data_IF_956512215132
#
_entry.id   IF_956512215132
#
_cell.length_a   1.000
_cell.length_b   1.000
_cell.length_c   1.000
_cell.angle_alpha   90.00
_cell.angle_beta   90.00
_cell.angle_gamma   90.00
#
_symmetry.space_group_name_H-M   'P 1'
#
loop_
_entity.id
_entity.type
_entity.pdbx_description
1 polymer ?
#
# COMPACT_ATOMS: atom_id res chain seq x y z
N UNK A 1 56.82 -47.88 -4.09
CA UNK A 1 56.74 -46.67 -3.32
C UNK A 1 56.70 -45.69 -4.29
N UNK A 2 55.25 -45.14 -5.08
CA UNK A 2 55.70 -44.11 -5.82
C UNK A 2 53.97 -43.27 -5.74
N UNK A 3 54.28 -42.25 -4.42
CA UNK A 3 53.12 -41.14 -4.58
C UNK A 3 52.97 -40.39 -5.87
N UNK A 4 51.35 -40.22 -6.06
CA UNK A 4 51.43 -39.75 -7.05
C UNK A 4 50.76 -38.19 -6.67
N UNK A 5 51.13 -36.89 -7.35
CA UNK A 5 51.14 -35.72 -6.70
C UNK A 5 49.59 -35.22 -7.66
N UNK A 6 48.86 -35.11 -6.65
CA UNK A 6 47.51 -34.37 -6.93
C UNK A 6 47.61 -33.18 -7.39
N UNK A 7 46.41 -32.68 -8.87
CA UNK A 7 46.69 -31.45 -9.26
C UNK A 7 45.80 -30.27 -8.56
N UNK A 8 46.70 -29.43 -8.33
CA UNK A 8 46.46 -27.83 -7.46
C UNK A 8 45.15 -27.02 -8.35
N UNK A 9 44.31 -27.22 -7.05
CA UNK A 9 42.89 -25.97 -7.34
C UNK A 9 43.36 -25.07 -7.82
N UNK A 10 42.47 -24.29 -8.77
CA UNK A 10 42.83 -22.96 -9.08
C UNK A 10 42.12 -21.68 -8.28
N UNK A 11 42.89 -20.88 -7.62
CA UNK A 11 42.75 -19.56 -6.93
C UNK A 11 41.62 -18.52 -6.63
N UNK A 12 40.90 -19.19 -6.04
CA UNK A 12 39.43 -17.80 -5.98
C UNK A 12 39.73 -16.61 -5.81
N UNK A 13 39.62 -15.88 -6.53
CA UNK A 13 39.63 -14.36 -6.83
C UNK A 13 38.95 -14.05 -5.93
N UNK A 14 39.00 -12.54 -5.18
CA UNK A 14 39.37 -12.17 -4.21
C UNK A 14 38.12 -11.00 -4.48
N UNK A 15 37.03 -10.92 -2.92
CA UNK A 15 35.90 -10.29 -3.03
C UNK A 15 36.12 -9.04 -4.15
N UNK A 16 35.32 -9.04 -5.30
CA UNK A 16 35.01 -8.10 -6.47
C UNK A 16 34.17 -6.99 -5.35
N UNK A 17 34.56 -5.79 -5.30
CA UNK A 17 33.92 -5.11 -4.70
C UNK A 17 32.64 -4.73 -5.28
N UNK A 18 31.78 -4.28 -4.62
CA UNK A 18 30.52 -4.29 -5.38
C UNK A 18 30.70 -2.61 -6.11
N UNK A 19 30.22 -2.27 -6.99
CA UNK A 19 30.12 -1.19 -7.58
C UNK A 19 29.32 0.18 -6.73
N UNK A 20 29.95 1.76 -6.64
CA UNK A 20 29.27 2.58 -6.00
C UNK A 20 27.91 2.04 -6.52
N UNK A 21 26.92 2.38 -5.58
CA UNK A 21 25.63 2.95 -5.81
C UNK A 21 25.65 4.20 -7.27
N UNK A 22 24.67 3.97 -7.93
CA UNK A 22 24.58 4.83 -8.72
C UNK A 22 23.82 6.07 -8.43
N UNK A 23 24.00 7.13 -8.20
CA UNK A 23 23.35 8.26 -7.31
C UNK A 23 22.58 8.39 -8.42
N UNK A 24 21.11 7.93 -8.47
CA UNK A 24 19.77 9.02 -9.03
C UNK A 24 20.28 10.22 -9.05
N UNK A 25 19.84 11.31 -10.55
CA UNK A 25 19.96 12.81 -9.60
C UNK A 25 18.80 12.72 -9.40
N UNK A 26 18.57 14.01 -8.41
CA UNK A 26 17.10 14.57 -8.04
C UNK A 26 16.56 15.04 -9.64
N UNK A 27 15.35 14.42 -9.12
CA UNK A 27 13.90 14.68 -10.35
C UNK A 27 14.04 16.21 -10.22
N UNK A 28 13.81 17.36 -11.88
CA UNK A 28 14.16 18.20 -12.26
C UNK A 28 12.76 18.81 -11.56
N UNK A 29 12.86 20.35 -11.45
CA UNK A 29 11.75 20.80 -10.70
C UNK A 29 10.32 20.81 -11.60
N UNK A 30 10.58 20.90 -12.92
CA UNK A 30 9.41 21.24 -13.84
C UNK A 30 9.32 19.63 -13.82
N UNK A 31 10.19 18.62 -13.13
CA UNK A 31 9.16 16.69 -13.21
C UNK A 31 8.28 17.17 -12.09
N UNK A 32 8.49 17.46 -10.87
CA UNK A 32 8.30 17.63 -9.69
C UNK A 32 6.51 18.53 -9.84
N UNK A 33 6.80 19.44 -10.64
CA UNK A 33 5.65 20.32 -10.65
C UNK A 33 4.50 19.97 -11.31
N UNK A 34 5.12 19.04 -12.70
CA UNK A 34 3.73 18.26 -13.71
C UNK A 34 3.34 17.14 -12.60
N UNK A 35 4.30 16.20 -11.70
CA UNK A 35 3.88 15.16 -11.18
C UNK A 35 3.14 15.96 -9.88
N UNK A 36 3.22 16.82 -9.55
CA UNK A 36 2.36 17.40 -8.52
C UNK A 36 0.83 17.87 -8.82
N UNK A 37 1.29 18.57 -10.24
CA UNK A 37 -0.28 19.32 -10.48
C UNK A 37 -0.85 17.63 -11.03
N UNK A 38 -0.64 16.36 -11.35
CA UNK A 38 -1.26 15.41 -11.98
C UNK A 38 -1.74 14.77 -10.68
N UNK A 39 -1.06 15.00 -9.45
CA UNK A 39 -1.52 13.91 -8.37
C UNK A 39 -3.11 15.34 -8.17
N UNK A 40 -3.03 16.22 -7.73
CA UNK A 40 -4.02 17.76 -7.28
C UNK A 40 -5.21 17.20 -8.43
N UNK A 41 -4.68 16.68 -9.59
CA UNK A 41 -6.15 16.45 -10.37
C UNK A 41 -6.67 15.47 -10.20
N UNK A 42 -5.59 14.06 -10.04
CA UNK A 42 -6.33 13.19 -9.05
C UNK A 42 -7.31 13.15 -8.69
N UNK A 43 -6.60 13.69 -7.15
CA UNK A 43 -7.56 14.30 -5.91
C UNK A 43 -9.00 14.85 -6.15
N UNK A 44 -8.96 15.73 -6.88
CA UNK A 44 -9.63 16.48 -7.31
C UNK A 44 -11.20 15.82 -7.77
N UNK A 45 -10.28 14.75 -9.03
CA UNK A 45 -11.73 14.39 -9.59
C UNK A 45 -11.81 12.93 -8.81
N UNK A 46 -11.43 12.59 -7.67
CA UNK A 46 -11.49 11.45 -6.76
C UNK A 46 -12.60 11.89 -5.66
N UNK A 47 -12.47 13.43 -5.39
CA UNK A 47 -13.30 14.15 -4.48
C UNK A 47 -14.51 14.49 -5.12
N UNK A 48 -14.88 14.33 -6.19
CA UNK A 48 -16.08 14.96 -6.93
C UNK A 48 -16.94 13.43 -7.07
N UNK A 49 -16.63 12.27 -6.26
CA UNK A 49 -17.47 10.99 -6.68
C UNK A 49 -17.36 10.92 -4.95
N UNK A 50 -16.43 11.01 -4.05
CA UNK A 50 -16.70 10.75 -2.90
C UNK A 50 -16.41 12.07 -1.84
N UNK A 51 -17.55 11.45 -1.23
CA UNK A 51 -18.25 12.49 0.20
C UNK A 51 -17.35 12.34 1.23
N UNK A 52 -17.13 13.56 1.60
CA UNK A 52 -16.29 13.91 3.09
C UNK A 52 -14.78 12.81 3.37
N UNK A 53 -14.35 11.85 2.91
CA UNK A 53 -13.46 11.14 3.56
C UNK A 53 -12.09 11.95 2.54
N UNK A 54 -11.76 13.06 2.15
CA UNK A 54 -10.37 13.87 2.27
C UNK A 54 -9.11 13.18 2.98
N UNK A 55 -8.92 12.66 3.80
CA UNK A 55 -7.79 12.29 4.25
C UNK A 55 -7.62 10.92 3.48
N UNK A 56 -8.99 10.10 3.42
CA UNK A 56 -8.85 8.86 3.23
C UNK A 56 -8.04 8.78 1.78
N UNK A 57 -9.24 9.36 0.91
CA UNK A 57 -8.28 9.73 -0.43
C UNK A 57 -6.97 10.15 -0.64
N UNK A 58 -6.33 11.06 0.29
CA UNK A 58 -4.87 11.51 0.51
C UNK A 58 -4.26 10.52 0.68
N UNK A 59 -4.46 9.69 2.05
CA UNK A 59 -3.55 8.20 2.19
C UNK A 59 -3.81 7.30 0.92
N UNK A 60 -4.89 6.77 0.21
CA UNK A 60 -4.31 5.98 -0.82
C UNK A 60 -4.05 6.84 -1.79
N UNK A 61 -3.74 7.47 -2.44
CA UNK A 61 -2.87 8.63 -2.77
C UNK A 61 -1.55 8.41 -2.80
N UNK A 62 -1.36 8.62 -1.44
CA UNK A 62 0.06 8.83 -0.51
C UNK A 62 0.37 6.93 -0.81
N UNK A 63 -0.38 5.80 -0.94
CA UNK A 63 0.22 4.76 -0.91
C UNK A 63 0.14 4.24 -2.41
N UNK A 64 -0.38 4.66 -3.35
CA UNK A 64 -0.43 4.49 -4.72
C UNK A 64 0.86 5.30 -5.14
N UNK A 65 1.17 6.83 -5.41
CA UNK A 65 2.52 7.18 -5.36
C UNK A 65 3.57 7.03 -4.70
N UNK A 66 3.39 6.33 -3.88
CA UNK A 66 4.56 5.67 -2.62
C UNK A 66 5.22 4.19 -3.53
N UNK A 67 4.64 3.45 -4.36
CA UNK A 67 4.29 2.70 -4.67
C UNK A 67 3.91 0.92 -3.52
N UNK A 68 3.14 1.65 -2.57
CA UNK A 68 2.61 0.75 -1.92
C UNK A 68 1.37 0.04 -1.83
N UNK A 69 0.71 -0.98 -1.34
CA UNK A 69 -0.47 -1.58 -0.51
C UNK A 69 -0.76 -0.92 0.38
N UNK A 70 -2.35 -0.99 0.65
CA UNK A 70 -3.11 -0.31 1.62
C UNK A 70 -3.73 -1.05 2.19
N UNK A 71 -4.24 -1.39 3.48
CA UNK A 71 -4.85 -2.18 4.45
C UNK A 71 -6.04 -1.55 5.05
N UNK A 72 -7.19 -0.95 4.50
CA UNK A 72 -8.69 -0.19 5.18
C UNK A 72 -9.53 -1.17 5.99
N UNK A 73 -9.00 -0.55 7.17
CA UNK A 73 -9.74 -0.94 8.05
C UNK A 73 -11.41 0.04 8.05
N UNK A 74 -12.53 -0.75 8.39
CA UNK A 74 -13.56 -0.01 8.32
C UNK A 74 -15.08 -0.15 8.32
N UNK A 75 -16.18 0.24 8.20
CA UNK A 75 -17.55 -0.21 8.15
C UNK A 75 -17.52 -0.69 6.68
N UNK A 76 -18.54 -1.34 6.55
CA UNK A 76 -19.14 -1.87 4.59
C UNK A 76 -19.87 -1.04 4.50
N UNK A 77 -20.37 -0.54 3.28
CA UNK A 77 -20.59 0.59 2.76
C UNK A 77 -20.37 2.35 2.61
N UNK A 78 -18.83 1.83 3.09
CA UNK A 78 -18.56 3.95 2.60
C UNK A 78 -17.57 4.40 1.88
N UNK A 79 -18.43 3.78 0.58
CA UNK A 79 -18.23 3.65 -0.39
C UNK A 79 -16.52 3.10 -1.45
N UNK A 80 -16.04 2.10 -0.80
CA UNK A 80 -14.26 1.81 -0.61
C UNK A 80 -14.41 1.00 -2.26
N UNK A 81 -15.51 0.79 -2.74
CA UNK A 81 -15.59 -0.01 -4.17
C UNK A 81 -15.38 1.56 -5.41
N UNK A 82 -16.75 2.48 -5.02
CA UNK A 82 -16.63 3.90 -5.50
C UNK A 82 -15.22 4.32 -5.83
N UNK A 83 -14.24 4.43 -4.30
CA UNK A 83 -12.77 4.90 -4.43
C UNK A 83 -11.71 4.17 -5.42
N UNK A 84 -11.87 2.82 -5.36
CA UNK A 84 -10.76 2.09 -6.15
C UNK A 84 -11.61 2.51 -8.30
N UNK A 85 -12.47 2.32 -8.26
CA UNK A 85 -13.29 2.75 -9.69
C UNK A 85 -12.66 3.95 -10.16
N UNK A 86 -12.97 5.01 -9.27
CA UNK A 86 -12.45 6.69 -9.36
C UNK A 86 -10.74 6.76 -9.47
N UNK A 87 -9.98 6.20 -8.67
CA UNK A 87 -9.03 5.81 -8.61
C UNK A 87 -8.17 5.36 -10.13
N UNK A 88 -8.50 3.97 -10.01
CA UNK A 88 -8.16 3.20 -11.56
C UNK A 88 -8.52 4.23 -12.66
N UNK A 89 -10.06 4.73 -12.67
CA UNK A 89 -10.17 6.20 -13.69
C UNK A 89 -9.81 6.87 -13.85
N UNK A 90 -8.71 7.91 -12.96
CA UNK A 90 -7.68 8.64 -13.24
C UNK A 90 -6.53 8.64 -13.87
N UNK A 91 -5.93 7.37 -14.29
CA UNK A 91 -5.12 7.24 -14.83
C UNK A 91 -5.30 6.28 -16.16
N UNK A 92 -6.79 5.67 -16.14
CA UNK A 92 -6.86 4.97 -17.16
C UNK A 92 -6.45 3.18 -16.87
N UNK A 93 -6.10 2.93 -15.84
CA UNK A 93 -5.97 1.72 -15.22
C UNK A 93 -7.28 0.58 -15.15
N UNK A 94 -7.01 -0.30 -15.37
CA UNK A 94 -7.88 -1.88 -14.62
C UNK A 94 -7.96 -1.85 -13.51
N UNK A 95 -9.20 -1.90 -12.91
CA UNK A 95 -9.45 -2.45 -11.24
C UNK A 95 -10.15 -4.20 -11.87
N UNK A 96 -9.69 -4.81 -10.76
CA UNK A 96 -10.73 -5.64 -10.00
C UNK A 96 -10.93 -5.92 -8.94
N UNK A 97 -12.56 -6.46 -8.55
CA UNK A 97 -12.55 -7.10 -7.17
C UNK A 97 -12.52 -8.40 -6.55
N UNK A 98 -12.17 -8.71 -5.49
CA UNK A 98 -11.92 -9.99 -4.94
C UNK A 98 -12.81 -9.91 -3.32
N UNK A 99 -13.93 -10.94 -2.92
CA UNK A 99 -14.65 -10.99 -2.25
C UNK A 99 -13.90 -12.05 -1.68
N UNK A 100 -13.31 -11.67 0.00
CA UNK A 100 -12.45 -12.76 0.42
C UNK A 100 -13.81 -13.82 1.09
N UNK A 101 -13.66 -15.03 0.94
CA UNK A 101 -14.83 -15.97 1.27
C UNK A 101 -13.80 -17.02 1.73
N UNK A 102 -14.55 -17.72 2.89
CA UNK A 102 -13.95 -19.04 3.81
C UNK A 102 -13.32 -20.29 2.39
N UNK A 103 -14.12 -20.29 1.15
CA UNK A 103 -13.72 -21.49 0.27
C UNK A 103 -12.97 -20.95 -1.02
N UNK A 104 -12.72 -19.63 -0.28
CA UNK A 104 -11.97 -18.95 -1.80
C UNK A 104 -10.27 -19.78 -2.18
N UNK A 105 -10.28 -20.39 -2.83
CA UNK A 105 -8.44 -20.50 -3.49
C UNK A 105 -7.69 -19.62 -3.64
N UNK A 106 -6.48 -20.11 -3.47
CA UNK A 106 -5.05 -19.46 -4.77
C UNK A 106 -5.29 -19.19 -6.17
N UNK A 107 -5.81 -20.30 -6.72
CA UNK A 107 -6.18 -20.34 -8.18
C UNK A 107 -7.21 -19.44 -8.20
N UNK A 108 -8.52 -18.72 -7.39
CA UNK A 108 -9.04 -17.94 -8.04
C UNK A 108 -9.10 -16.03 -7.70
N UNK A 109 -7.67 -16.32 -7.07
CA UNK A 109 -6.82 -15.01 -6.77
C UNK A 109 -5.74 -14.67 -8.09
N UNK A 110 -5.16 -16.08 -8.34
CA UNK A 110 -3.86 -15.51 -8.77
C UNK A 110 -4.47 -16.44 -10.71
N UNK A 111 -5.24 -16.76 -11.15
CA UNK A 111 -5.77 -17.72 -12.28
C UNK A 111 -5.19 -19.31 -12.05
N UNK A 112 -5.02 -19.39 -13.02
CA UNK A 112 -4.87 -21.33 -13.43
C UNK A 112 -4.89 -21.83 -14.24
N UNK A 113 -4.78 -22.96 -14.54
CA UNK A 113 -4.17 -23.67 -16.13
C UNK A 113 -5.38 -24.33 -16.40
N UNK A 114 -6.21 -24.68 -17.53
CA UNK A 114 -7.03 -25.66 -18.06
C UNK A 114 -6.85 -26.17 -19.37
N UNK A 115 -6.95 -27.38 -19.25
CA UNK A 115 -6.84 -28.17 -20.87
C UNK A 115 -7.84 -27.68 -21.51
N UNK A 116 -7.67 -27.12 -23.14
CA UNK A 116 -8.56 -27.07 -23.54
C UNK A 116 -8.81 -28.29 -24.59
N UNK A 117 -9.63 -29.16 -24.39
CA UNK A 117 -10.38 -30.08 -25.63
C UNK A 117 -9.98 -29.62 -26.88
N UNK A 118 -10.15 -28.66 -27.35
CA UNK A 118 -10.74 -28.40 -28.63
C UNK A 118 -9.48 -28.49 -29.16
N UNK A 119 -8.35 -28.03 -28.83
CA UNK A 119 -7.03 -27.52 -29.35
C UNK A 119 -6.04 -28.13 -28.51
N UNK A 120 -6.47 -29.07 -27.76
CA UNK A 120 -5.27 -30.12 -27.23
C UNK A 120 -4.17 -29.59 -26.39
N UNK A 121 -4.68 -28.35 -26.13
CA UNK A 121 -3.72 -27.58 -25.34
C UNK A 121 -3.50 -27.26 -24.03
N UNK A 122 -2.57 -26.80 -23.30
CA UNK A 122 -3.38 -26.28 -21.86
C UNK A 122 -3.24 -24.25 -21.93
N UNK A 123 -4.10 -24.05 -21.32
CA UNK A 123 -4.37 -22.27 -21.79
C UNK A 123 -4.64 -21.81 -20.40
N UNK A 124 -3.55 -21.01 -20.12
CA UNK A 124 -3.62 -20.01 -18.76
C UNK A 124 -4.73 -19.04 -18.80
N UNK A 125 -5.49 -18.89 -18.03
CA UNK A 125 -6.64 -18.45 -17.27
C UNK A 125 -6.37 -17.43 -16.25
N UNK A 126 -6.04 -16.40 -16.45
CA UNK A 126 -5.77 -15.09 -15.58
C UNK A 126 -6.38 -15.05 -14.56
N UNK A 127 -5.97 -14.68 -13.35
CA UNK A 127 -7.32 -14.26 -12.48
C UNK A 127 -7.30 -13.01 -12.22
N UNK A 128 -8.42 -12.40 -11.08
CA UNK A 128 -8.32 -10.76 -11.22
C UNK A 128 -7.47 -9.86 -10.37
N UNK A 129 -6.05 -10.73 -10.10
CA UNK A 129 -5.06 -9.81 -9.57
C UNK A 129 -4.55 -9.12 -10.83
N UNK A 130 -4.46 -9.62 -11.78
CA UNK A 130 -3.77 -9.40 -13.35
C UNK A 130 -4.28 -7.70 -13.83
N UNK A 131 -4.44 -6.73 -12.83
CA UNK A 131 -4.47 -5.54 -13.13
C UNK A 131 -4.07 -4.92 -12.34
N UNK A 132 -4.48 -3.04 -12.26
CA UNK A 132 -3.47 -2.32 -12.37
C UNK A 132 -3.86 -1.82 -10.55
N UNK A 133 -5.84 -1.61 -10.25
CA UNK A 133 -5.68 -1.37 -8.43
C UNK A 133 -6.62 -2.81 -8.61
N UNK A 134 -6.30 -3.54 -7.35
CA UNK A 134 -7.16 -4.90 -6.75
C UNK A 134 -7.83 -4.41 -5.43
N UNK A 135 -8.90 -4.69 -5.29
CA UNK A 135 -9.82 -4.52 -4.02
C UNK A 135 -9.93 -5.57 -3.45
N UNK A 136 -9.22 -6.01 -2.45
CA UNK A 136 -9.12 -7.42 -1.82
C UNK A 136 -10.37 -7.47 -0.77
N UNK A 137 -11.68 -7.44 -0.85
CA UNK A 137 -12.41 -7.18 0.69
C UNK A 137 -12.44 -8.05 1.10
N UNK A 138 -12.52 -7.79 2.73
CA UNK A 138 -12.94 -8.98 3.93
C UNK A 138 -11.88 -9.92 3.87
N UNK A 139 -10.37 -9.55 3.63
CA UNK A 139 -8.95 -10.38 3.72
C UNK A 139 -9.02 -11.27 4.87
N UNK A 140 -9.48 -11.21 5.74
CA UNK A 140 -9.34 -11.99 6.95
C UNK A 140 -10.06 -12.74 7.11
N UNK A 141 -11.33 -13.03 5.82
CA UNK A 141 -12.27 -14.03 5.84
C UNK A 141 -11.48 -15.32 4.94
N UNK A 142 -10.68 -14.94 4.17
CA UNK A 142 -10.00 -16.58 3.37
C UNK A 142 -9.07 -17.23 4.24
N UNK A 143 -9.06 -18.57 3.85
CA UNK A 143 -7.78 -19.11 4.79
C UNK A 143 -6.20 -18.58 4.66
N UNK A 144 -5.44 -18.78 5.75
CA UNK A 144 -3.94 -18.08 5.23
C UNK A 144 -3.39 -18.70 3.56
N UNK A 145 -3.14 -19.83 3.19
CA UNK A 145 -3.12 -19.75 2.16
C UNK A 145 -3.60 -19.08 1.16
N UNK A 146 -4.67 -18.44 0.52
CA UNK A 146 -5.20 -17.65 0.14
C UNK A 146 -4.91 -16.37 0.03
N UNK A 147 -4.67 -15.82 1.08
CA UNK A 147 -3.80 -14.59 2.07
C UNK A 147 -2.20 -14.62 1.71
N UNK A 148 -1.68 -15.79 1.75
CA UNK A 148 -0.28 -15.78 1.26
C UNK A 148 -0.29 -15.60 0.15
N UNK A 149 -0.79 -16.55 -1.13
CA UNK A 149 -0.25 -15.93 -2.57
C UNK A 149 -0.95 -14.55 -2.88
N UNK A 150 -2.16 -13.73 -2.60
CA UNK A 150 -2.31 -12.74 -2.20
C UNK A 150 -1.04 -11.83 -1.76
N UNK A 151 -0.31 -11.92 -1.15
CA UNK A 151 0.41 -11.33 -0.52
C UNK A 151 2.21 -11.59 -0.89
N UNK A 152 2.15 -12.61 -1.24
CA UNK A 152 3.77 -13.36 -2.14
C UNK A 152 3.55 -12.29 -3.93
N UNK A 153 2.14 -12.12 -4.78
CA UNK A 153 2.36 -11.43 -5.24
C UNK A 153 2.45 -9.78 -5.12
N UNK A 154 1.77 -9.30 -4.27
CA UNK A 154 1.90 -8.42 -3.72
C UNK A 154 3.70 -7.93 -3.57
N UNK A 155 4.47 -8.59 -2.85
CA UNK A 155 6.12 -8.09 -2.89
C UNK A 155 6.78 -8.95 -3.92
N UNK A 156 6.22 -9.72 -4.79
CA UNK A 156 7.12 -10.20 -6.04
C UNK A 156 6.79 -9.09 -7.45
N UNK A 157 5.65 -8.94 -7.08
CA UNK A 157 5.37 -8.30 -8.19
C UNK A 157 4.68 -9.29 -9.59
N UNK A 158 5.01 -10.45 -9.47
CA UNK A 158 4.52 -11.97 -10.52
C UNK A 158 3.87 -12.91 -9.85
N UNK A 159 3.28 -13.45 -10.43
CA UNK A 159 2.40 -14.72 -9.73
C UNK A 159 3.08 -16.13 -11.17
N UNK A 160 3.90 -16.96 -10.74
CA UNK A 160 3.62 -18.12 -11.14
C UNK A 160 2.90 -19.41 -11.00
N UNK A 161 2.55 -19.66 -12.03
CA UNK A 161 0.78 -20.94 -12.98
C UNK A 161 1.70 -21.62 -13.54
N UNK A 162 2.12 -23.47 -12.75
CA UNK A 162 2.52 -24.22 -13.61
C UNK A 162 3.99 -23.92 -13.97
N UNK A 163 4.88 -23.19 -13.17
CA UNK A 163 6.35 -23.03 -13.71
C UNK A 163 6.18 -21.75 -14.52
N UNK A 164 5.48 -21.39 -15.02
CA UNK A 164 5.29 -20.04 -15.70
C UNK A 164 5.16 -18.49 -14.78
N UNK A 165 6.23 -17.93 -14.96
CA UNK A 165 6.42 -17.11 -13.98
C UNK A 165 5.54 -15.60 -15.14
N UNK A 166 4.39 -15.03 -14.75
CA UNK A 166 3.72 -13.94 -15.23
C UNK A 166 3.81 -12.73 -14.27
N UNK A 167 4.24 -11.56 -14.96
CA UNK A 167 4.72 -10.56 -13.96
C UNK A 167 2.93 -9.71 -14.07
N UNK A 168 2.73 -9.16 -12.58
CA UNK A 168 1.40 -8.21 -12.69
C UNK A 168 1.71 -6.92 -13.75
N UNK A 169 0.79 -6.33 -13.84
CA UNK A 169 0.50 -4.96 -15.05
C UNK A 169 1.06 -4.14 -14.11
N UNK A 170 1.70 -2.71 -14.41
CA UNK A 170 2.11 -1.91 -13.67
C UNK A 170 1.61 -0.40 -13.97
N UNK A 171 1.30 0.41 -13.27
CA UNK A 171 1.85 0.37 -11.83
C UNK A 171 0.49 -0.89 -11.08
N UNK A 172 0.82 -1.59 -9.59
CA UNK A 172 0.17 -2.34 -9.51
C UNK A 172 -0.26 -2.16 -7.85
N UNK A 173 -1.24 -2.08 -7.44
CA UNK A 173 -1.77 -1.52 -6.29
C UNK A 173 -3.22 -2.43 -5.35
N UNK A 174 -2.52 -3.05 -4.10
CA UNK A 174 -3.79 -3.48 -3.46
C UNK A 174 -4.49 -2.77 -2.74
N UNK A 175 -5.59 -2.84 -2.52
CA UNK A 175 -6.48 -2.08 -1.56
C UNK A 175 -7.26 -3.24 -0.88
N UNK A 176 -6.70 -3.41 0.29
CA UNK A 176 -7.23 -5.05 0.90
C UNK A 176 -7.86 -4.30 2.05
N UNK A 177 -9.17 -4.80 2.73
CA UNK A 177 -10.05 -4.26 3.27
C UNK A 177 -10.42 -5.34 4.56
N UNK A 178 -10.38 -4.78 5.88
CA UNK A 178 -11.34 -5.78 7.03
C UNK A 178 -11.92 -5.22 8.07
N UNK A 179 -12.83 -5.64 7.98
CA UNK A 179 -14.08 -5.32 9.20
C UNK A 179 -13.93 -5.94 10.15
N UNK A 180 -13.77 -5.04 11.75
CA UNK A 180 -13.42 -5.40 13.05
C UNK A 180 -14.40 -5.91 13.36
N UNK A 181 -15.43 -5.60 13.15
CA UNK A 181 -16.68 -6.34 14.30
C UNK A 181 -16.98 -7.91 14.03
N UNK A 182 -16.45 -8.33 12.95
CA UNK A 182 -16.56 -9.79 12.42
C UNK A 182 -15.96 -10.62 12.67
N UNK A 183 -16.29 -10.88 14.02
CA UNK A 183 -15.89 -12.36 15.38
C UNK A 183 -16.04 -14.02 14.28
N UNK A 184 -16.75 -14.05 13.92
CA UNK A 184 -16.79 -15.47 13.06
C UNK A 184 -16.22 -15.82 11.87
N UNK A 185 -15.38 -16.93 12.09
CA UNK A 185 -14.74 -17.37 10.61
C UNK A 185 -13.94 -16.59 10.34
N UNK A 186 -13.10 -15.70 10.90
CA UNK A 186 -12.12 -15.24 10.29
C UNK A 186 -10.47 -15.57 10.92
N UNK A 187 -9.71 -15.47 9.87
CA UNK A 187 -8.62 -15.82 9.98
C UNK A 187 -7.76 -14.38 9.93
N UNK A 188 -7.48 -13.79 11.44
CA UNK A 188 -6.15 -12.54 11.43
C UNK A 188 -5.21 -12.77 10.60
N UNK A 189 -4.52 -11.76 10.19
CA UNK A 189 -3.30 -11.64 9.32
C UNK A 189 -1.79 -11.45 9.92
N UNK A 190 -1.68 -12.38 10.32
CA UNK A 190 0.38 -12.29 10.86
C UNK A 190 0.63 -10.86 10.76
N UNK A 191 1.37 -10.47 12.12
CA UNK A 191 1.87 -9.46 11.67
C UNK A 191 2.84 -9.27 10.67
N UNK A 192 3.57 -9.85 10.78
CA UNK A 192 4.47 -10.41 9.58
C UNK A 192 3.94 -10.14 8.11
N UNK A 193 2.49 -10.17 8.11
CA UNK A 193 1.49 -10.08 6.92
C UNK A 193 1.15 -9.21 7.04
N UNK A 194 0.60 -8.06 7.67
CA UNK A 194 0.37 -7.06 8.40
C UNK A 194 1.69 -5.82 7.70
N UNK A 195 2.86 -6.07 8.06
CA UNK A 195 4.16 -5.57 7.98
C UNK A 195 4.33 -5.45 6.24
N UNK A 196 3.62 -5.69 5.28
CA UNK A 196 4.00 -5.71 3.56
C UNK A 196 3.04 -4.54 3.03
N UNK A 197 1.85 -4.27 3.85
CA UNK A 197 0.88 -3.17 3.72
C UNK A 197 1.63 -1.74 4.10
N UNK A 198 1.63 -1.03 3.21
CA UNK A 198 2.51 0.25 3.19
C UNK A 198 1.94 1.30 4.74
N UNK A 199 0.81 1.36 4.35
CA UNK A 199 -0.38 2.25 4.94
C UNK A 199 -1.78 1.22 5.40
N UNK A 200 -2.06 1.15 6.61
CA UNK A 200 -3.36 0.93 7.22
C UNK A 200 -4.05 2.11 8.19
N UNK A 201 -5.30 2.35 6.79
CA UNK A 201 -6.21 3.39 6.77
C UNK A 201 -7.65 3.13 7.64
N UNK A 202 -7.49 3.92 8.68
CA UNK A 202 -9.46 3.57 9.40
C UNK A 202 -10.03 4.54 8.43
N UNK A 203 -11.24 4.18 8.50
CA UNK A 203 -12.52 4.63 7.70
C UNK A 203 -13.32 4.18 9.18
N UNK A 204 -13.72 5.61 9.88
CA UNK A 204 -15.33 5.36 10.77
C UNK A 204 -16.57 6.04 9.85
N UNK A 205 -17.80 6.32 10.33
CA UNK A 205 -18.66 6.78 10.00
C UNK A 205 -18.39 8.43 9.45
N UNK A 206 -19.30 8.63 8.42
CA UNK A 206 -18.70 10.24 7.82
C UNK A 206 -19.74 10.72 8.89
N UNK A 207 -19.59 12.23 9.01
CA UNK A 207 -20.54 12.93 10.02
C UNK A 207 -22.08 13.42 9.22
N UNK A 208 -22.63 13.75 9.88
CA UNK A 208 -24.29 14.22 9.94
C UNK A 208 -24.34 14.91 8.58
N UNK A 209 -23.50 15.28 8.21
CA UNK A 209 -23.60 16.58 7.28
C UNK A 209 -23.08 15.58 5.77
N UNK A 210 -21.78 14.67 6.21
CA UNK A 210 -21.47 14.18 4.97
C UNK A 210 -22.20 12.85 4.61
N UNK A 211 -23.14 12.25 5.50
CA UNK A 211 -24.05 11.46 5.64
C UNK A 211 -25.27 11.60 4.59
N UNK A 212 -25.82 13.23 5.32
CA UNK A 212 -26.95 13.36 4.35
C UNK A 212 -26.68 14.04 2.94
N UNK A 213 -25.56 14.39 2.56
CA UNK A 213 -24.87 14.58 1.28
C UNK A 213 -24.98 12.74 0.62
N UNK A 214 -24.28 12.34 0.97
CA UNK A 214 -24.19 10.99 0.79
C UNK A 214 -25.60 10.19 0.05
N UNK A 215 -26.67 10.40 0.77
CA UNK A 215 -27.87 9.65 0.87
C UNK A 215 -28.50 10.64 -0.10
N UNK A 216 -28.56 11.94 -0.18
CA UNK A 216 -29.29 12.60 -1.29
C UNK A 216 -28.54 12.42 -2.36
N UNK A 217 -26.83 12.25 -2.08
CA UNK A 217 -27.05 11.81 -4.24
C UNK A 217 -27.52 10.23 -4.08
N UNK A 218 -27.31 9.49 -3.90
CA UNK A 218 -28.18 8.46 -3.68
C UNK A 218 -29.50 7.86 -3.85
N UNK A 219 -30.59 8.87 -2.73
CA UNK A 219 -31.97 8.55 -3.46
C UNK A 219 -32.63 9.94 -4.64
N UNK A 220 -31.39 11.01 -4.69
CA UNK A 220 -31.74 12.13 -5.72
C UNK A 220 -32.20 11.62 -7.35
N UNK A 221 -32.19 10.59 -7.37
CA UNK A 221 -32.94 10.05 -9.18
C UNK A 221 -32.12 9.24 -9.98
N UNK A 222 -30.42 8.80 -9.77
CA UNK A 222 -30.27 7.73 -10.86
C UNK A 222 -30.86 6.31 -10.02
N UNK A 223 -31.14 5.64 -11.31
CA UNK A 223 -31.97 4.52 -11.69
C UNK A 223 -30.26 3.65 -10.95
N UNK A 224 -30.84 2.37 -10.16
CA UNK A 224 -29.50 1.92 -9.45
C UNK A 224 -28.47 2.30 -9.21
N UNK A 225 -27.82 1.67 -8.29
CA UNK A 225 -27.11 1.80 -7.37
C UNK A 225 -25.36 2.10 -7.70
N UNK A 226 -25.37 2.63 -9.31
CA UNK A 226 -24.28 3.10 -10.15
C UNK A 226 -23.65 4.14 -9.87
N UNK A 227 -23.48 4.55 -8.70
CA UNK A 227 -22.24 5.92 -8.55
C UNK A 227 -21.71 5.82 -10.32
N UNK A 228 -22.39 7.34 -10.07
CA UNK A 228 -21.75 8.16 -11.65
C UNK A 228 -20.43 8.77 -11.81
N UNK A 229 -19.71 7.58 -12.48
CA UNK A 229 -18.28 7.51 -12.46
C UNK A 229 -18.09 8.98 -13.89
N UNK A 230 -19.04 9.15 -14.70
CA UNK A 230 -18.73 9.52 -15.89
C UNK A 230 -17.96 11.13 -15.48
N UNK A 231 -18.61 11.82 -13.80
CA UNK A 231 -17.67 13.01 -14.00
C UNK A 231 -16.34 13.00 -13.40
N UNK A 232 -15.75 11.77 -13.51
CA UNK A 232 -14.31 12.00 -13.16
C UNK A 232 -13.58 11.24 -14.52
N UNK A 233 -12.42 12.36 -14.59
CA UNK A 233 -11.84 12.52 -15.90
C UNK A 233 -10.55 11.55 -15.70
N UNK A 234 -10.14 10.68 -17.44
CA UNK A 234 -8.64 10.40 -16.73
C UNK A 234 -7.84 11.80 -17.27
N UNK A 235 -7.13 11.55 -16.21
CA UNK A 235 -6.10 13.05 -15.52
C UNK A 235 -4.64 12.65 -16.41
N UNK A 236 -4.17 11.25 -15.59
CA UNK A 236 -3.04 10.44 -16.85
C UNK A 236 -3.20 9.24 -17.53
N UNK A 237 -1.94 8.77 -18.34
CA UNK A 237 -2.20 7.33 -18.87
C UNK A 237 -1.43 6.25 -17.31
N UNK A 238 -0.86 5.28 -17.55
CA UNK A 238 -0.01 4.18 -16.64
C UNK A 238 0.98 4.81 -16.92
N UNK A 239 1.25 5.02 -18.25
CA UNK A 239 2.90 5.55 -17.47
C UNK A 239 3.68 6.51 -17.43
N UNK A 240 2.41 7.65 -17.25
CA UNK A 240 2.75 9.25 -16.66
C UNK A 240 2.62 9.03 -15.35
N UNK A 241 1.34 7.50 -14.74
CA UNK A 241 1.34 7.51 -13.20
C UNK A 241 2.41 6.86 -12.74
N UNK A 242 3.31 6.11 -13.44
CA UNK A 242 4.90 5.41 -13.08
C UNK A 242 6.02 6.65 -13.28
N UNK A 243 5.63 7.35 -14.21
CA UNK A 243 7.16 8.46 -14.16
C UNK A 243 6.97 9.33 -12.92
N UNK A 244 5.19 9.81 -12.65
CA UNK A 244 5.35 10.35 -11.29
C UNK A 244 5.64 9.44 -9.77
N UNK A 245 5.46 8.31 -9.54
CA UNK A 245 6.04 7.26 -8.46
C UNK A 245 7.78 7.10 -8.98
N UNK A 246 8.41 7.32 -9.94
CA UNK A 246 9.73 7.34 -10.24
C UNK A 246 10.31 8.88 -9.76
N UNK A 247 9.41 9.88 -9.96
CA UNK A 247 9.90 10.91 -9.20
C UNK A 247 9.81 11.22 -7.86
N UNK A 248 8.46 10.94 -7.33
CA UNK A 248 8.40 10.72 -5.96
C UNK A 248 9.38 9.90 -5.41
N UNK A 249 9.79 8.62 -5.67
CA UNK A 249 11.28 7.85 -5.16
C UNK A 249 12.69 8.60 -5.04
N UNK A 250 12.65 10.26 -5.83
CA UNK A 250 13.82 10.31 -6.08
C UNK A 250 13.98 11.79 -5.46
N UNK A 251 12.89 12.00 -4.81
CA UNK A 251 12.10 13.29 -3.94
C UNK A 251 13.31 13.20 -2.70
N UNK A 252 14.14 14.75 -2.87
CA UNK A 252 15.54 14.51 -1.85
C UNK A 252 14.56 14.51 -0.66
N UNK A 253 15.55 13.91 0.03
CA UNK A 253 15.75 13.50 1.46
C UNK A 253 16.86 14.16 2.57
N UNK A 254 16.79 15.25 3.38
CA UNK A 254 17.65 15.54 4.09
C UNK A 254 18.01 14.61 5.20
N UNK A 255 19.23 14.42 5.26
CA UNK A 255 19.82 13.59 6.41
C UNK A 255 19.09 13.28 7.83
N UNK A 256 18.63 14.83 8.36
CA UNK A 256 18.15 15.09 9.62
C UNK A 256 17.10 14.11 9.46
N UNK A 257 16.24 14.11 8.48
CA UNK A 257 14.94 13.93 8.25
C UNK A 257 14.68 12.24 8.26
N UNK A 258 15.86 11.37 7.61
CA UNK A 258 15.90 10.08 7.73
C UNK A 258 16.45 9.91 9.07
N UNK A 259 17.45 10.34 9.89
CA UNK A 259 17.80 10.15 10.93
C UNK A 259 16.26 10.12 12.14
N UNK A 260 15.55 11.11 11.86
CA UNK A 260 13.99 11.45 12.79
C UNK A 260 13.56 10.27 12.42
N UNK A 261 13.27 10.18 11.10
CA UNK A 261 12.44 8.58 10.85
C UNK A 261 13.08 7.33 11.59
N UNK A 262 13.98 7.31 11.53
CA UNK A 262 14.91 5.70 12.10
C UNK A 262 14.59 6.23 13.89
N UNK A 263 14.84 7.34 14.51
CA UNK A 263 14.48 7.74 15.92
C UNK A 263 13.24 7.11 16.57
N UNK A 264 12.31 7.88 15.72
CA UNK A 264 10.19 7.73 15.85
C UNK A 264 10.21 6.21 15.94
N UNK A 265 10.93 5.37 14.82
CA UNK A 265 10.55 4.08 14.95
C UNK A 265 11.11 3.17 15.92
N UNK A 266 12.55 3.65 16.18
CA UNK A 266 13.35 3.05 17.33
C UNK A 266 12.67 3.53 18.51
N UNK A 267 12.29 4.40 18.82
CA UNK A 267 11.49 4.95 20.40
C UNK A 267 10.24 3.72 20.29
N UNK A 268 9.27 3.35 19.45
CA UNK A 268 8.62 2.43 19.26
C UNK A 268 8.66 0.68 19.96
N UNK A 269 10.27 0.50 19.75
CA UNK A 269 10.29 -0.90 20.35
C UNK A 269 10.58 -0.46 22.03
N UNK A 270 11.25 0.66 22.24
CA UNK A 270 12.04 1.10 23.39
C UNK A 270 11.05 1.44 24.26
N UNK A 271 9.22 1.53 23.80
CA UNK A 271 8.42 2.12 24.65
C UNK A 271 7.61 1.16 25.89
N UNK A 272 7.42 1.62 27.28
CA UNK A 272 6.83 1.41 28.00
C UNK A 272 5.11 0.94 27.59
N UNK A 273 4.77 -0.11 27.36
CA UNK A 273 3.42 -0.38 27.28
C UNK A 273 3.64 -1.04 25.93
N UNK A 274 4.84 -1.13 25.05
CA UNK A 274 4.55 -1.71 23.30
C UNK A 274 5.21 -3.48 23.67
N UNK A 275 5.04 -4.51 23.06
CA UNK A 275 5.25 -5.17 23.70
C UNK A 275 6.14 -6.01 22.35
N UNK A 276 5.40 -5.61 20.90
CA UNK A 276 6.53 -4.96 19.53
C UNK A 276 6.49 -4.15 19.06
N UNK A 277 7.42 -3.24 18.66
CA UNK A 277 7.75 -2.31 17.98
C UNK A 277 7.73 -2.51 16.30
N UNK A 278 8.13 -1.32 15.62
CA UNK A 278 8.08 -1.07 14.31
C UNK A 278 9.66 -1.25 14.32
N UNK A 279 9.94 -2.67 12.61
CA UNK A 279 10.88 -3.16 12.46
C UNK A 279 11.55 -1.85 11.50
N UNK A 280 12.39 -1.79 10.55
CA UNK A 280 13.25 -1.07 9.80
C UNK A 280 12.36 -0.96 8.52
N UNK A 281 11.25 -1.48 7.90
CA UNK A 281 10.17 -1.78 7.39
C UNK A 281 9.17 -0.53 7.57
N UNK A 282 9.28 -0.03 9.03
CA UNK A 282 8.64 0.73 9.30
C UNK A 282 9.11 2.20 8.72
N UNK A 283 10.74 2.47 9.07
CA UNK A 283 11.40 3.08 8.59
C UNK A 283 11.41 3.63 6.99
N UNK A 284 11.25 3.06 6.70
CA UNK A 284 11.55 2.43 4.90
C UNK A 284 9.94 3.03 4.88
N UNK A 285 8.76 2.85 5.00
CA UNK A 285 7.60 2.97 4.82
C UNK A 285 7.07 4.33 5.04
N UNK A 286 7.66 4.92 6.25
CA UNK A 286 7.37 6.29 6.79
C UNK A 286 7.89 7.18 5.48
N UNK A 287 9.40 6.87 5.22
CA UNK A 287 9.98 7.94 4.15
C UNK A 287 9.44 8.06 2.89
N UNK A 288 9.08 6.96 2.26
CA UNK A 288 8.26 6.57 1.17
C UNK A 288 6.68 7.38 1.20
N UNK A 289 6.29 7.11 2.18
CA UNK A 289 4.82 7.97 2.63
C UNK A 289 4.74 9.56 2.41
N UNK A 290 5.88 9.95 3.56
CA UNK A 290 6.38 11.00 3.53
C UNK A 290 6.90 11.82 2.21
N UNK A 291 7.60 11.54 1.26
CA UNK A 291 7.81 11.47 0.04
C UNK A 291 6.38 12.05 -0.80
N UNK A 292 5.86 10.56 -0.94
CA UNK A 292 4.30 10.79 -1.48
C UNK A 292 3.35 12.17 -1.09
N UNK A 293 3.28 12.14 0.68
CA UNK A 293 2.81 13.54 0.83
C UNK A 293 3.48 14.38 0.98
N UNK A 294 5.04 14.83 0.67
CA UNK A 294 5.03 16.45 0.44
C UNK A 294 4.69 16.38 -1.02
N UNK A 295 5.23 15.24 -1.99
CA UNK A 295 4.61 15.75 -3.55
C UNK A 295 2.82 16.18 -3.20
N UNK A 296 2.41 15.47 -2.85
CA UNK A 296 0.79 16.17 -2.93
C UNK A 296 0.54 17.21 -2.36
N UNK A 297 1.50 17.65 -1.36
CA UNK A 297 1.16 19.07 -0.78
C UNK A 297 2.26 19.97 -1.87
N UNK A 298 2.56 19.74 -2.92
CA UNK A 298 2.79 20.65 -3.47
C UNK A 298 4.64 20.75 -3.56
N UNK A 299 5.24 19.80 -2.47
CA UNK A 299 6.46 20.28 -2.02
C UNK A 299 7.34 19.53 -2.53
N UNK A 300 8.96 20.06 -3.15
CA UNK A 300 9.64 19.36 -3.51
C UNK A 300 11.01 18.72 -2.51
N UNK A 301 10.69 18.93 -1.22
CA UNK A 301 11.36 18.19 -0.30
C UNK A 301 10.47 18.05 0.77
N UNK A 302 10.98 16.52 1.45
CA UNK A 302 10.42 16.67 2.86
C UNK A 302 10.51 17.19 4.05
N UNK A 303 9.88 17.39 4.81
CA UNK A 303 10.09 17.86 6.39
C UNK A 303 9.32 16.87 7.42
N UNK A 304 9.90 17.76 8.65
CA UNK A 304 9.77 16.36 9.71
C UNK A 304 8.31 15.94 10.47
N UNK A 305 7.14 17.31 9.77
CA UNK A 305 6.00 17.46 10.29
C UNK A 305 5.71 16.26 9.05
N UNK A 306 6.00 16.20 7.31
CA UNK A 306 5.42 14.70 6.60
C UNK A 306 5.07 14.10 7.61
N UNK A 307 6.77 13.51 8.11
CA UNK A 307 7.05 12.57 8.73
C UNK A 307 5.83 11.84 9.81
N UNK A 308 5.51 13.18 10.59
CA UNK A 308 4.50 12.93 11.31
C UNK A 308 3.16 12.79 11.23
N UNK A 309 2.58 13.77 9.68
CA UNK A 309 1.43 13.48 8.97
C UNK A 309 1.10 12.29 8.91
N UNK A 310 2.11 11.19 8.67
CA UNK A 310 2.07 9.58 7.52
C UNK A 310 2.57 8.68 8.36
N UNK A 311 2.59 9.14 10.24
CA UNK A 311 3.34 8.62 10.78
C UNK A 311 2.02 7.52 11.30
N UNK A 312 0.86 7.89 11.70
CA UNK A 312 -0.01 7.09 12.03
C UNK A 312 -0.20 6.05 11.48
N UNK A 313 -1.13 6.56 10.00
CA UNK A 313 -1.10 5.27 9.45
C UNK A 313 -0.07 4.38 8.54
N UNK A 314 1.97 4.69 8.48
CA UNK A 314 2.58 4.25 8.25
C UNK A 314 2.48 2.84 9.88
N UNK A 315 3.14 3.33 10.86
CA UNK A 315 3.05 2.33 11.68
C UNK A 315 1.88 1.82 12.77
N UNK A 316 0.72 2.23 12.84
CA UNK A 316 -0.20 1.75 13.63
C UNK A 316 -0.65 0.03 13.13
N UNK A 317 -0.39 -0.53 12.21
CA UNK A 317 -0.01 -2.33 11.95
C UNK A 317 0.96 -2.64 11.75
N UNK A 318 2.05 -1.67 13.00
CA UNK A 318 3.62 -2.71 13.01
C UNK A 318 4.32 -2.22 14.72
N UNK A 319 2.82 -2.15 15.04
CA UNK A 319 3.05 -2.18 16.90
C UNK A 319 2.12 -2.91 17.34
N UNK A 320 2.58 -3.84 18.72
CA UNK A 320 1.45 -4.48 19.39
C UNK A 320 1.74 -4.23 20.96
N UNK A 321 0.53 -4.03 20.88
CA UNK A 321 0.89 -3.31 22.68
C UNK A 321 0.56 -4.27 23.81
N UNK A 322 1.18 -4.20 25.14
CA UNK A 322 1.35 -5.53 26.02
C UNK A 322 -0.27 -5.53 26.53
N UNK A 323 -0.60 -6.16 27.31
CA UNK A 323 -1.96 -6.52 27.51
C UNK A 323 -2.24 -5.86 28.65
N UNK A 324 -1.68 -5.34 29.52
CA UNK A 324 -1.71 -4.13 30.39
C UNK A 324 -2.48 -2.94 29.78
N UNK A 325 -1.48 -2.14 28.50
CA UNK A 325 -2.05 -1.46 27.96
C UNK A 325 -3.58 -1.50 27.51
N UNK A 326 -3.97 -2.87 27.22
CA UNK A 326 -5.11 -3.31 26.40
C UNK A 326 -6.26 -2.85 26.87
N UNK A 327 -6.05 -3.66 28.57
CA UNK A 327 -6.86 -3.63 29.57
C UNK A 327 -7.09 -2.10 29.90
N UNK A 328 -6.52 -1.18 30.24
CA UNK A 328 -6.24 0.05 30.37
C UNK A 328 -6.89 0.97 29.33
N UNK A 329 -7.97 0.16 28.09
CA UNK A 329 -8.67 0.90 27.10
C UNK A 329 -7.14 1.87 25.73
N UNK A 330 -6.07 1.39 25.94
CA UNK A 330 -5.23 2.38 25.06
C UNK A 330 -5.07 1.74 23.97
N UNK A 331 -5.07 2.64 22.91
CA UNK A 331 -5.23 1.93 21.41
C UNK A 331 -3.58 2.33 20.86
N UNK A 332 -3.11 1.54 20.14
CA UNK A 332 -1.71 2.02 19.49
C UNK A 332 -1.46 3.11 18.65
N UNK A 333 -2.54 4.07 18.59
CA UNK A 333 -2.70 5.17 17.87
C UNK A 333 -2.69 6.10 18.94
N UNK A 334 -3.05 5.83 20.40
CA UNK A 334 -2.91 6.96 21.31
C UNK A 334 -1.32 6.94 21.85
N UNK A 335 -0.56 5.41 21.96
CA UNK A 335 0.85 5.17 22.23
C UNK A 335 1.64 5.91 20.66
N UNK A 336 1.18 6.17 20.00
CA UNK A 336 1.87 6.02 18.75
C UNK A 336 1.67 7.66 18.89
N UNK A 337 0.72 8.59 18.97
CA UNK A 337 0.85 9.70 19.41
C UNK A 337 1.63 10.34 20.81
N UNK A 338 1.75 10.29 21.37
CA UNK A 338 2.80 10.20 23.25
C UNK A 338 4.29 9.67 22.13
N UNK A 339 4.38 8.69 21.38
CA UNK A 339 5.96 8.79 20.75
C UNK A 339 6.08 10.25 19.72
N UNK A 340 5.32 10.64 18.90
CA UNK A 340 5.41 11.59 17.98
C UNK A 340 6.15 12.87 18.47
N UNK A 341 4.91 12.86 19.89
CA UNK A 341 5.15 14.16 20.73
C UNK A 341 6.13 14.10 21.64
N UNK A 342 7.14 12.51 22.33
CA UNK A 342 7.75 12.96 22.64
C UNK A 342 9.18 12.76 21.96
N UNK A 343 9.83 12.49 20.89
CA UNK A 343 10.28 12.42 19.77
C UNK A 343 10.66 13.45 19.51
N UNK A 344 11.85 14.46 19.21
CA UNK A 344 11.86 15.56 19.13
C UNK A 344 12.29 15.93 17.31
N UNK A 345 11.59 16.53 17.10
CA UNK A 345 11.80 16.65 15.36
C UNK A 345 13.08 17.73 15.52
N UNK A 346 14.18 17.54 14.66
CA UNK A 346 14.77 18.76 13.83
C UNK A 346 14.19 19.89 13.16
N UNK A 347 15.29 20.69 13.69
CA UNK A 347 15.45 21.77 13.04
C UNK A 347 15.83 21.81 11.69
N UNK A 348 15.31 21.88 10.30
CA UNK A 348 15.80 21.72 9.33
C UNK A 348 16.92 22.58 8.89
#
# INVERSE_FOLDING_TARGET
MNEQQLPQNPAFGGPQTAPPPVETPPPAKEELAAAAERVVRMRDQIAKVIVGQHEVIDQVLVGLLASGHVLIEGVPGLGKTLLVRALAKTFGGGHARIQFTPDLMPSDVMGHVMYDMQQGQFKIRRGPIFTQILLADEINRAPAKTQSSLLEAMQEQQVTLEGRTMNLPRPFMTLATQNPIEQEGTYPLPDAQLDRFLLKIHIDYPQETEEFQLVEQVVGGKVGDSFDLSQVETVTDQAGLLATQQAVARLELDRKVVEYAVRLVRATRDWSGVSIGAGPRGSIGLLRAARAYALLQHRDFVTPDDIKDVALPALRHRMVLTPDMEIEGRTTEHVLREILSHVEAPRL
#
